data_IF_417543448451
#
_entry.id   IF_417543448451
#
_cell.length_a   1.000
_cell.length_b   1.000
_cell.length_c   1.000
_cell.angle_alpha   90.00
_cell.angle_beta   90.00
_cell.angle_gamma   90.00
#
_symmetry.space_group_name_H-M   'P 1'
#
loop_
_entity.id
_entity.type
_entity.pdbx_description
1 polymer ?
#
# COMPACT_ATOMS: atom_id res chain seq x y z
N UNK A 1 1.84 15.02 75.73
CA UNK A 1 3.11 15.17 75.52
C UNK A 1 2.53 14.35 73.67
N UNK A 2 3.60 15.07 72.74
CA UNK A 2 3.21 14.36 71.80
C UNK A 2 4.58 14.11 71.18
N UNK A 3 4.95 13.38 70.73
CA UNK A 3 5.95 12.59 69.78
C UNK A 3 5.99 12.61 68.35
N UNK A 4 6.70 13.63 67.71
CA UNK A 4 7.06 13.60 66.28
C UNK A 4 8.08 12.25 65.82
N UNK A 5 7.34 11.61 64.89
CA UNK A 5 8.59 10.59 64.02
C UNK A 5 9.39 11.47 63.53
N UNK A 6 10.68 10.84 63.19
CA UNK A 6 11.35 12.01 62.77
C UNK A 6 11.87 11.07 61.21
N UNK A 7 10.88 11.33 59.96
CA UNK A 7 11.06 10.37 58.84
C UNK A 7 12.63 10.90 58.28
N UNK A 8 13.57 9.77 58.05
CA UNK A 8 14.86 9.71 58.05
C UNK A 8 14.48 9.29 56.17
N UNK A 9 14.42 10.17 55.16
CA UNK A 9 14.62 9.65 53.89
C UNK A 9 15.74 9.01 53.21
N UNK A 10 15.69 7.61 53.36
CA UNK A 10 16.88 6.63 53.32
C UNK A 10 17.02 6.80 51.64
N UNK A 11 18.24 7.75 51.45
CA UNK A 11 19.31 7.06 50.03
C UNK A 11 18.06 7.01 48.83
N UNK A 12 18.40 7.98 47.92
CA UNK A 12 17.23 7.20 46.61
C UNK A 12 18.40 7.41 46.05
N UNK A 13 19.79 7.87 45.57
CA UNK A 13 20.85 8.04 44.68
C UNK A 13 21.19 7.22 43.99
N UNK A 14 20.96 6.15 44.12
CA UNK A 14 21.40 4.96 43.76
C UNK A 14 20.26 3.80 42.65
N UNK A 15 19.23 4.41 43.11
CA UNK A 15 18.19 3.60 42.49
C UNK A 15 17.82 4.15 40.87
N UNK A 16 17.84 5.25 40.59
CA UNK A 16 17.70 6.17 39.71
C UNK A 16 18.93 5.83 38.34
N UNK A 17 20.06 5.35 38.68
CA UNK A 17 21.56 4.88 37.83
C UNK A 17 20.61 3.87 37.17
N UNK A 18 20.41 2.71 37.88
CA UNK A 18 19.65 1.81 37.20
C UNK A 18 18.70 0.94 35.95
N UNK A 19 18.08 2.83 36.45
CA UNK A 19 17.11 2.83 34.86
C UNK A 19 17.78 3.55 33.57
N UNK A 20 18.72 4.24 34.10
CA UNK A 20 19.52 4.50 32.63
C UNK A 20 20.13 3.51 31.95
N UNK A 21 19.73 2.07 31.82
CA UNK A 21 19.26 1.34 30.89
C UNK A 21 18.78 2.28 29.18
N UNK A 22 19.80 2.96 28.42
CA UNK A 22 19.82 3.49 27.33
C UNK A 22 19.06 2.74 26.35
N UNK A 23 17.96 2.73 26.26
CA UNK A 23 17.53 1.90 25.25
C UNK A 23 18.27 1.70 23.89
N UNK A 24 18.66 0.54 23.25
CA UNK A 24 19.53 1.10 21.85
C UNK A 24 18.76 1.92 20.59
N UNK A 25 19.50 2.63 20.57
CA UNK A 25 18.48 3.64 19.34
C UNK A 25 18.16 2.63 18.40
N UNK A 26 16.80 2.45 18.15
CA UNK A 26 16.94 1.59 17.53
C UNK A 26 17.71 2.23 15.60
N UNK A 27 18.88 1.18 15.54
CA UNK A 27 19.19 1.71 14.18
C UNK A 27 18.14 1.29 12.92
N UNK A 28 17.76 2.06 12.72
CA UNK A 28 16.75 2.07 11.46
C UNK A 28 18.09 1.68 10.31
N UNK A 29 17.67 0.49 10.49
CA UNK A 29 18.57 -0.38 9.20
C UNK A 29 17.91 0.69 7.86
N UNK A 30 19.09 0.65 7.41
CA UNK A 30 19.20 1.21 5.95
C UNK A 30 17.43 0.02 5.02
N UNK A 31 16.58 0.78 4.42
CA UNK A 31 15.64 -0.22 3.79
C UNK A 31 15.49 0.37 2.89
N UNK A 32 15.64 -0.17 1.72
CA UNK A 32 15.69 0.60 0.64
C UNK A 32 14.23 0.45 -0.05
N UNK A 33 13.64 2.17 0.15
CA UNK A 33 11.77 2.37 0.15
C UNK A 33 11.75 2.60 -1.74
N UNK A 34 11.34 2.22 -2.12
CA UNK A 34 10.54 2.83 -3.88
C UNK A 34 9.62 3.61 -3.40
N UNK A 35 9.70 4.81 -3.41
CA UNK A 35 8.80 5.85 -3.46
C UNK A 35 8.00 6.15 -4.77
N UNK A 36 6.62 5.78 -4.93
CA UNK A 36 5.99 5.71 -6.04
C UNK A 36 5.65 6.58 -6.22
N UNK A 37 6.16 8.06 -7.63
CA UNK A 37 5.83 9.04 -7.99
C UNK A 37 4.27 9.13 -7.87
N UNK A 38 3.70 10.78 -7.04
CA UNK A 38 2.49 11.23 -7.06
C UNK A 38 2.13 11.15 -8.60
N UNK A 39 2.68 11.39 -9.76
CA UNK A 39 2.13 10.81 -10.80
C UNK A 39 1.55 9.39 -11.12
N UNK A 40 2.44 8.73 -10.60
CA UNK A 40 1.98 7.01 -10.94
C UNK A 40 0.55 6.73 -10.23
N UNK A 41 0.86 7.51 -8.84
CA UNK A 41 -0.66 7.13 -7.81
C UNK A 41 -1.45 7.71 -8.47
N UNK A 42 -1.54 9.13 -9.46
CA UNK A 42 -2.79 9.32 -9.93
C UNK A 42 -3.38 8.49 -11.06
N UNK A 43 -1.99 8.35 -12.02
CA UNK A 43 -2.30 7.52 -13.04
C UNK A 43 -3.54 6.34 -12.75
N UNK A 44 -2.72 5.59 -11.37
CA UNK A 44 -3.40 4.40 -11.05
C UNK A 44 -5.23 4.58 -10.87
N UNK A 45 -4.74 5.62 -9.87
CA UNK A 45 -6.26 6.18 -9.25
C UNK A 45 -7.08 6.38 -10.53
N UNK A 46 -6.78 6.97 -11.50
CA UNK A 46 -7.41 7.01 -13.04
C UNK A 46 -7.99 5.89 -13.14
N UNK A 47 -7.12 4.93 -13.75
CA UNK A 47 -7.49 3.58 -13.91
C UNK A 47 -8.26 2.54 -13.11
N UNK A 48 -8.73 2.82 -11.70
CA UNK A 48 -9.84 2.41 -10.98
C UNK A 48 -11.26 3.32 -11.36
N UNK A 49 -11.21 4.44 -12.04
CA UNK A 49 -12.43 5.26 -11.97
C UNK A 49 -13.45 4.31 -11.69
N UNK A 50 -14.78 4.59 -11.25
CA UNK A 50 -15.41 3.59 -11.50
C UNK A 50 -16.66 3.73 -12.38
N UNK A 51 -16.38 5.09 -13.55
CA UNK A 51 -16.56 4.66 -14.85
C UNK A 51 -15.96 3.74 -15.76
N UNK A 52 -14.83 3.52 -15.76
CA UNK A 52 -14.21 2.81 -16.21
C UNK A 52 -14.53 1.15 -16.39
N UNK A 53 -14.80 0.71 -15.30
CA UNK A 53 -15.33 -0.78 -14.63
C UNK A 53 -17.12 -0.72 -15.07
N UNK A 54 -17.59 0.22 -14.93
CA UNK A 54 -19.14 -0.45 -15.81
C UNK A 54 -18.89 -0.32 -17.36
N UNK A 55 -18.47 0.47 -17.78
CA UNK A 55 -17.81 0.63 -19.42
C UNK A 55 -17.32 -0.96 -19.72
N UNK A 56 -16.28 -1.65 -19.09
CA UNK A 56 -15.81 -2.65 -19.14
C UNK A 56 -16.82 -4.28 -18.84
N UNK A 57 -17.42 -3.38 -17.67
CA UNK A 57 -18.42 -4.95 -17.65
C UNK A 57 -19.55 -4.92 -18.31
N UNK A 58 -20.37 -3.96 -19.24
CA UNK A 58 -20.68 -3.88 -20.52
C UNK A 58 -20.27 -4.77 -22.14
N UNK A 59 -19.00 -3.79 -22.09
CA UNK A 59 -18.35 -4.83 -23.08
C UNK A 59 -17.87 -6.59 -22.77
N UNK A 60 -17.71 -6.75 -21.69
CA UNK A 60 -17.56 -8.04 -21.37
C UNK A 60 -18.88 -9.00 -21.60
N UNK A 61 -20.02 -8.22 -21.29
CA UNK A 61 -21.61 -9.24 -21.52
C UNK A 61 -21.69 -8.89 -22.34
N UNK A 62 -21.61 -8.17 -23.48
CA UNK A 62 -22.14 -8.62 -25.26
C UNK A 62 -21.27 -9.07 -25.65
N UNK A 63 -19.73 -9.17 -25.13
CA UNK A 63 -19.04 -10.19 -25.58
C UNK A 63 -19.20 -11.60 -25.07
N UNK A 64 -19.60 -11.83 -23.89
CA UNK A 64 -19.89 -13.03 -23.57
C UNK A 64 -20.74 -13.64 -24.34
N UNK A 65 -22.10 -12.96 -24.43
CA UNK A 65 -23.76 -13.39 -25.41
C UNK A 65 -23.06 -13.71 -26.65
N UNK A 66 -22.18 -12.92 -27.34
CA UNK A 66 -22.04 -13.09 -28.59
C UNK A 66 -20.51 -14.70 -28.67
N UNK A 67 -20.10 -15.04 -27.92
CA UNK A 67 -19.27 -16.03 -28.07
C UNK A 67 -20.26 -17.13 -27.35
N UNK A 68 -21.06 -17.18 -26.50
CA UNK A 68 -22.38 -18.39 -26.22
C UNK A 68 -23.14 -18.63 -27.69
N UNK A 69 -23.43 -17.29 -28.35
CA UNK A 69 -24.30 -17.73 -29.60
C UNK A 69 -23.52 -18.12 -30.65
N UNK A 70 -22.60 -18.24 -30.63
CA UNK A 70 -21.72 -18.73 -31.48
C UNK A 70 -21.28 -17.69 -32.53
N UNK A 71 -21.38 -16.67 -32.42
CA UNK A 71 -21.50 -15.13 -33.22
C UNK A 71 -20.45 -14.31 -33.14
N UNK A 72 -19.30 -15.06 -32.02
CA UNK A 72 -18.13 -14.08 -32.27
C UNK A 72 -16.91 -14.89 -33.25
N UNK A 73 -16.82 -13.85 -33.82
CA UNK A 73 -15.80 -14.21 -34.84
C UNK A 73 -14.04 -13.38 -34.34
N UNK A 74 -13.06 -14.43 -34.64
CA UNK A 74 -11.91 -13.86 -34.29
C UNK A 74 -11.57 -12.89 -35.62
N UNK A 75 -11.03 -11.61 -35.27
CA UNK A 75 -10.56 -10.83 -36.34
C UNK A 75 -9.05 -10.72 -36.38
N UNK A 76 -8.55 -11.70 -37.34
CA UNK A 76 -6.93 -11.79 -37.02
C UNK A 76 -6.19 -10.90 -37.12
N UNK A 77 -6.81 -9.67 -38.06
CA UNK A 77 -6.09 -8.49 -38.20
C UNK A 77 -6.34 -6.78 -37.37
N UNK A 78 -6.78 -7.50 -36.34
CA UNK A 78 -7.58 -7.00 -34.93
C UNK A 78 -6.36 -7.49 -33.89
N UNK A 79 -6.45 -8.90 -33.79
CA UNK A 79 -5.44 -9.26 -33.09
C UNK A 79 -3.78 -8.81 -33.37
N UNK A 80 -3.77 -8.72 -34.59
CA UNK A 80 -2.18 -8.21 -34.79
C UNK A 80 -1.90 -6.63 -34.54
N UNK A 81 -2.59 -6.21 -34.78
CA UNK A 81 -2.81 -4.38 -34.60
C UNK A 81 -2.84 -4.21 -33.15
N UNK A 82 -3.35 -4.66 -32.24
CA UNK A 82 -3.40 -4.79 -30.64
C UNK A 82 -1.95 -5.37 -30.29
N UNK A 83 -2.04 -6.79 -30.70
CA UNK A 83 -0.35 -7.17 -30.36
C UNK A 83 0.62 -5.50 -30.09
N UNK A 84 0.43 -5.11 -31.67
CA UNK A 84 1.82 -4.32 -32.03
C UNK A 84 1.49 -3.02 -31.34
N UNK A 85 0.10 -2.72 -31.26
CA UNK A 85 -0.13 -1.24 -30.00
C UNK A 85 0.51 -1.32 -28.92
N UNK A 86 0.15 -2.86 -28.34
CA UNK A 86 0.67 -3.39 -26.54
C UNK A 86 2.30 -3.18 -26.62
N UNK A 87 3.06 -3.58 -27.23
CA UNK A 87 4.56 -3.67 -26.94
C UNK A 87 5.07 -3.05 -28.48
N UNK A 88 4.52 -2.07 -29.18
CA UNK A 88 5.58 -1.15 -29.65
C UNK A 88 5.79 0.37 -29.70
N UNK A 89 4.44 0.66 -28.89
CA UNK A 89 4.55 1.84 -28.30
C UNK A 89 4.67 2.14 -26.67
#
# INVERSE_FOLDING_TARGET
MKINHINLNGVHAYRQQAQQTKSPASVKAFKDTLEISKAAQTAQQIQTTPTYETARAEKLASLKERVENGTYEVDAKKVATDMLKYYRL
#
